data_IF_593479916271
#
_entry.id   IF_593479916271
#
_cell.length_a   1.000
_cell.length_b   1.000
_cell.length_c   1.000
_cell.angle_alpha   90.00
_cell.angle_beta   90.00
_cell.angle_gamma   90.00
#
_symmetry.space_group_name_H-M   'P 1'
#
loop_
_entity.id
_entity.type
_entity.pdbx_description
1 polymer ?
#
# COMPACT_ATOMS: atom_id res chain seq x y z
N UNK A 1 -5.78 -2.83 6.80
CA UNK A 1 -6.54 -3.19 7.37
C UNK A 1 -6.26 -4.83 8.31
N UNK A 2 -6.00 -4.46 9.13
CA UNK A 2 -5.29 -5.81 10.15
C UNK A 2 -6.34 -6.77 10.32
N UNK A 3 -6.22 -7.77 8.92
CA UNK A 3 -6.79 -9.22 9.24
C UNK A 3 -5.91 -10.10 10.58
N UNK A 4 -6.34 -10.20 11.45
CA UNK A 4 -5.91 -10.87 12.52
C UNK A 4 -5.82 -12.45 12.32
N UNK A 5 -6.70 -12.86 10.78
CA UNK A 5 -6.77 -14.24 10.77
C UNK A 5 -5.85 -15.01 9.41
N UNK A 6 -5.28 -13.85 8.46
CA UNK A 6 -3.97 -14.07 7.75
C UNK A 6 -2.82 -15.39 8.18
N UNK A 7 -2.96 -15.50 10.10
CA UNK A 7 -1.68 -16.12 10.48
C UNK A 7 -1.88 -17.40 9.97
N UNK A 8 -2.49 -17.98 9.45
CA UNK A 8 -2.82 -19.33 9.01
C UNK A 8 -2.45 -19.96 7.63
N UNK A 9 -2.08 -19.14 7.02
CA UNK A 9 -1.76 -18.90 5.74
C UNK A 9 -0.59 -18.56 5.19
N UNK A 10 0.43 -18.64 6.14
CA UNK A 10 2.20 -18.37 5.57
C UNK A 10 3.02 -18.96 5.81
N UNK A 11 1.90 -20.41 5.80
CA UNK A 11 3.46 -21.65 6.63
C UNK A 11 4.39 -21.80 4.44
N UNK A 12 4.43 -20.90 3.63
CA UNK A 12 5.29 -21.30 2.23
C UNK A 12 5.99 -19.79 2.28
N UNK A 13 6.50 -18.61 2.99
CA UNK A 13 7.21 -17.76 2.84
C UNK A 13 8.38 -18.42 3.39
N UNK A 14 10.07 -17.64 2.83
CA UNK A 14 11.11 -17.94 2.77
C UNK A 14 11.60 -17.68 4.37
N UNK A 15 12.03 -18.36 4.90
CA UNK A 15 12.41 -17.87 6.76
C UNK A 15 12.78 -16.38 6.90
N UNK A 16 13.62 -15.49 6.28
CA UNK A 16 14.09 -14.22 6.66
C UNK A 16 12.69 -13.17 5.77
N UNK A 17 12.00 -13.90 5.49
CA UNK A 17 10.96 -12.61 4.98
C UNK A 17 9.74 -13.12 6.11
N UNK A 18 9.60 -14.45 6.49
CA UNK A 18 8.69 -13.93 7.69
C UNK A 18 8.95 -13.80 9.04
N UNK A 19 10.39 -14.20 9.42
CA UNK A 19 10.86 -13.39 10.52
C UNK A 19 10.73 -11.91 10.65
N UNK A 20 10.78 -10.98 9.47
CA UNK A 20 10.92 -9.97 9.12
C UNK A 20 9.43 -9.17 9.24
N UNK A 21 8.19 -10.07 8.68
CA UNK A 21 6.96 -9.67 9.03
C UNK A 21 6.46 -9.96 10.20
N UNK A 22 6.96 -11.17 10.89
CA UNK A 22 6.33 -11.24 12.70
C UNK A 22 7.25 -10.07 13.39
N UNK A 23 7.43 -9.34 13.20
CA UNK A 23 8.61 -8.22 14.23
C UNK A 23 7.86 -6.64 13.69
N UNK A 24 7.36 -6.57 12.36
CA UNK A 24 6.76 -5.50 12.29
C UNK A 24 5.47 -5.63 12.88
N UNK A 25 4.68 -6.62 12.93
CA UNK A 25 3.26 -6.95 13.03
C UNK A 25 3.67 -7.03 14.60
N UNK A 26 4.25 -7.53 15.54
CA UNK A 26 4.60 -7.65 17.07
C UNK A 26 4.73 -5.65 17.12
N UNK A 27 5.63 -5.17 16.74
CA UNK A 27 5.75 -4.05 16.69
C UNK A 27 4.25 -3.14 16.50
N UNK A 28 3.19 -3.47 15.51
CA UNK A 28 2.16 -2.31 15.55
C UNK A 28 1.14 -2.45 16.43
N UNK A 29 1.24 -3.31 17.12
CA UNK A 29 0.17 -3.93 18.04
C UNK A 29 -0.21 -2.24 18.95
N UNK A 30 1.09 -1.46 19.45
CA UNK A 30 0.56 -0.31 19.91
C UNK A 30 -0.63 0.39 19.30
N UNK A 31 -0.81 0.22 18.30
CA UNK A 31 -1.67 1.20 17.18
C UNK A 31 -3.52 0.58 17.46
N UNK A 32 -3.35 -0.49 17.98
CA UNK A 32 -4.51 -0.83 18.73
C UNK A 32 -4.94 -0.18 19.89
N UNK A 33 -5.93 0.47 19.82
CA UNK A 33 -6.62 1.00 21.32
C UNK A 33 -7.01 0.42 22.12
N UNK A 34 -7.57 -0.84 22.15
CA UNK A 34 -8.17 -1.86 23.35
C UNK A 34 -6.51 -2.69 23.80
N UNK A 35 -5.61 -2.32 23.13
CA UNK A 35 -4.16 -3.07 23.41
C UNK A 35 -3.60 -1.93 24.56
N UNK A 36 -3.62 -0.49 24.54
CA UNK A 36 -2.78 0.38 24.57
C UNK A 36 -2.32 0.45 25.97
N UNK A 37 -3.15 -0.58 27.39
CA UNK A 37 -2.35 -0.19 28.47
C UNK A 37 -1.31 -1.18 28.47
N UNK A 38 -0.93 -2.26 27.91
CA UNK A 38 0.11 -3.64 27.60
C UNK A 38 1.14 -3.12 26.53
N UNK A 39 0.47 -1.92 25.58
CA UNK A 39 1.84 -1.59 24.76
C UNK A 39 3.13 -1.33 25.60
N UNK A 40 4.24 -1.13 24.72
CA UNK A 40 5.19 -0.85 25.20
C UNK A 40 5.79 0.35 24.38
N UNK A 41 6.64 1.08 24.60
CA UNK A 41 7.61 2.19 24.12
C UNK A 41 8.50 1.76 22.73
N UNK A 42 9.13 0.59 23.01
CA UNK A 42 10.14 0.38 22.19
C UNK A 42 9.32 -0.36 20.90
N UNK A 43 8.05 -0.58 21.08
CA UNK A 43 7.39 -0.76 19.70
C UNK A 43 7.11 0.64 18.92
N UNK A 44 6.68 1.79 19.53
CA UNK A 44 7.13 3.23 18.59
C UNK A 44 8.35 2.96 18.51
N UNK A 45 9.38 3.03 19.16
CA UNK A 45 10.91 3.26 18.69
C UNK A 45 11.71 2.36 17.76
N UNK A 46 10.84 1.35 16.96
CA UNK A 46 11.04 0.25 16.34
C UNK A 46 10.66 0.89 15.32
N UNK A 47 9.77 1.79 14.68
CA UNK A 47 9.17 2.66 13.57
C UNK A 47 10.11 3.74 13.22
N UNK A 48 10.34 4.52 14.77
CA UNK A 48 11.60 5.43 14.29
C UNK A 48 12.90 5.33 13.74
N UNK A 49 13.28 3.99 14.33
CA UNK A 49 14.39 3.18 13.84
C UNK A 49 14.74 2.88 12.35
N UNK A 50 12.92 2.44 11.86
CA UNK A 50 13.34 1.50 10.65
C UNK A 50 12.49 2.86 9.32
N UNK A 51 12.13 3.67 10.05
CA UNK A 51 11.61 4.94 9.40
C UNK A 51 12.80 6.31 9.46
N UNK A 52 13.55 6.67 9.29
CA UNK A 52 13.90 8.01 10.13
C UNK A 52 14.03 9.30 9.25
N UNK A 53 13.79 8.84 7.70
CA UNK A 53 13.39 10.07 6.49
C UNK A 53 11.85 10.39 7.15
N UNK A 54 10.96 9.58 7.26
CA UNK A 54 9.41 9.96 7.06
C UNK A 54 8.96 10.77 8.68
N UNK A 55 9.37 9.51 9.74
CA UNK A 55 9.68 10.15 11.30
C UNK A 55 11.26 10.92 11.87
N UNK A 56 11.63 12.04 11.43
CA UNK A 56 12.68 12.83 11.73
C UNK A 56 12.37 13.09 13.13
N UNK A 57 12.64 12.60 14.06
CA UNK A 57 12.52 12.64 15.52
C UNK A 57 13.91 12.41 15.72
N UNK A 58 14.75 13.82 15.40
CA UNK A 58 16.41 14.14 15.58
C UNK A 58 17.34 14.46 16.50
N UNK A 59 16.49 14.75 17.55
CA UNK A 59 16.74 15.31 19.16
C UNK A 59 16.62 14.60 20.37
N UNK A 60 17.22 14.22 21.34
CA UNK A 60 16.64 13.49 22.45
C UNK A 60 15.50 13.69 23.27
N UNK A 61 15.08 15.50 23.22
CA UNK A 61 14.82 16.15 23.59
C UNK A 61 12.49 15.73 23.18
N UNK A 62 13.26 15.11 21.79
CA UNK A 62 11.70 15.04 21.24
C UNK A 62 11.50 13.64 21.22
N UNK A 63 12.33 12.76 21.64
CA UNK A 63 11.84 11.61 22.10
C UNK A 63 11.49 11.36 23.35
N UNK A 64 12.33 12.25 24.60
CA UNK A 64 11.42 11.81 25.88
C UNK A 64 9.94 12.55 25.89
N UNK A 65 9.62 13.79 25.01
CA UNK A 65 8.27 14.00 25.24
C UNK A 65 7.56 13.34 24.07
N UNK A 66 8.08 12.49 23.37
CA UNK A 66 7.05 11.13 22.71
C UNK A 66 6.92 10.35 23.73
N UNK A 67 8.11 9.81 24.18
CA UNK A 67 7.45 8.85 25.41
C UNK A 67 6.17 9.46 26.44
N UNK A 68 6.41 10.50 26.74
CA UNK A 68 5.03 11.37 27.72
C UNK A 68 4.14 11.12 27.18
N UNK A 69 4.41 11.47 25.45
CA UNK A 69 2.78 11.53 24.78
C UNK A 69 2.19 10.02 24.90
N UNK A 70 3.10 9.28 24.29
CA UNK A 70 2.75 7.81 24.61
C UNK A 70 2.37 6.97 26.09
N UNK A 71 2.57 7.49 27.18
CA UNK A 71 2.57 7.21 28.47
C UNK A 71 0.70 7.66 28.44
N UNK A 72 1.14 9.23 27.90
CA UNK A 72 -0.25 9.39 28.21
C UNK A 72 -1.91 9.19 27.19
N UNK A 73 -0.89 8.08 26.53
CA UNK A 73 -2.02 7.74 25.30
C UNK A 73 -2.26 6.50 26.11
N UNK A 74 -1.32 5.50 26.68
CA UNK A 74 -2.02 4.54 27.78
C UNK A 74 -3.00 4.51 28.60
N UNK A 75 -2.77 6.00 29.36
CA UNK A 75 -3.71 6.43 30.30
C UNK A 75 -5.25 7.28 29.67
N UNK A 76 -5.26 6.79 28.55
CA UNK A 76 -6.74 7.70 27.38
C UNK A 76 -8.01 6.82 27.36
N UNK A 77 -8.88 7.13 28.14
CA UNK A 77 -9.90 6.11 28.37
C UNK A 77 -10.90 6.33 27.03
N UNK A 78 -11.39 4.76 27.20
CA UNK A 78 -12.30 4.75 25.56
C UNK A 78 -13.33 5.91 25.43
N UNK A 79 -13.65 6.70 26.97
CA UNK A 79 -14.99 7.43 26.53
C UNK A 79 -14.50 8.96 26.80
N UNK A 80 -13.07 9.02 26.62
CA UNK A 80 -12.72 10.15 26.18
C UNK A 80 -12.47 10.38 24.39
N UNK A 81 -12.57 9.12 23.52
CA UNK A 81 -13.60 9.40 22.42
C UNK A 81 -14.75 8.88 21.94
N UNK A 82 -15.87 10.01 21.21
CA UNK A 82 -16.80 9.94 21.27
C UNK A 82 -17.29 9.13 20.82
N UNK A 83 -18.64 8.73 20.61
CA UNK A 83 -19.00 7.52 20.53
C UNK A 83 -19.59 7.19 19.05
N UNK A 84 -19.56 8.56 18.43
CA UNK A 84 -19.73 8.71 17.23
C UNK A 84 -18.20 8.43 16.20
N UNK A 85 -17.21 8.41 17.07
CA UNK A 85 -16.29 8.24 15.76
C UNK A 85 -15.98 6.21 16.33
N UNK A 86 -16.31 5.97 16.73
CA UNK A 86 -16.53 4.59 17.20
C UNK A 86 -17.51 4.16 16.37
N UNK A 87 -18.50 4.70 16.07
CA UNK A 87 -19.87 4.12 14.90
C UNK A 87 -19.02 4.13 13.47
N UNK A 88 -18.34 5.52 13.55
CA UNK A 88 -18.12 5.19 12.04
C UNK A 88 -16.44 4.41 11.54
N UNK A 89 -15.93 3.96 12.76
CA UNK A 89 -15.08 2.86 12.62
C UNK A 89 -15.36 1.45 12.50
N UNK A 90 -16.63 1.39 12.80
CA UNK A 90 -16.98 0.16 12.92
C UNK A 90 -17.20 -0.57 11.62
N UNK A 91 -16.12 -1.86 11.14
CA UNK A 91 -16.45 -2.48 9.54
C UNK A 91 -17.07 -4.23 10.19
N UNK A 92 -18.00 -4.22 9.64
CA UNK A 92 -18.47 -5.87 9.75
C UNK A 92 -18.00 -6.77 8.43
N UNK A 93 -17.46 -8.17 8.60
CA UNK A 93 -17.27 -8.43 7.32
C UNK A 93 -17.41 -10.05 7.92
N UNK A 94 -18.45 -10.36 6.84
CA UNK A 94 -18.67 -11.80 6.71
C UNK A 94 -17.95 -12.56 5.76
N UNK A 95 -17.29 -13.68 7.24
CA UNK A 95 -16.14 -14.66 6.59
C UNK A 95 -17.25 -16.07 6.00
N UNK A 96 -16.21 -16.85 5.10
CA UNK A 96 -17.00 -17.85 3.95
C UNK A 96 -17.65 -19.23 4.96
N UNK A 97 -17.56 -18.85 6.47
CA UNK A 97 -18.45 -19.96 7.12
C UNK A 97 -19.62 -19.00 7.62
N UNK A 98 -19.79 -17.80 7.54
CA UNK A 98 -21.24 -16.56 7.30
C UNK A 98 -20.95 -16.67 9.42
N UNK A 99 -19.73 -16.51 9.55
CA UNK A 99 -19.81 -15.50 11.01
C UNK A 99 -19.40 -14.05 10.69
N UNK A 100 -20.24 -13.23 10.94
CA UNK A 100 -20.33 -11.63 11.19
C UNK A 100 -19.26 -11.35 12.20
N UNK A 101 -17.96 -11.02 12.12
CA UNK A 101 -16.34 -10.45 12.34
C UNK A 101 -16.53 -9.09 12.54
N UNK A 102 -16.99 -8.43 13.56
CA UNK A 102 -17.03 -6.63 13.61
C UNK A 102 -15.10 -6.58 14.12
N UNK A 103 -14.73 -5.37 13.33
CA UNK A 103 -13.71 -4.86 13.98
C UNK A 103 -13.36 -3.30 13.32
N UNK A 104 -12.75 -2.13 14.63
CA UNK A 104 -12.54 -0.99 14.44
C UNK A 104 -11.58 -0.48 13.85
N UNK A 105 -11.63 0.02 12.64
CA UNK A 105 -10.82 0.84 12.07
C UNK A 105 -9.78 1.67 12.59
N UNK A 106 -8.74 1.57 12.93
CA UNK A 106 -7.91 2.23 13.97
C UNK A 106 -7.16 3.28 13.45
N UNK A 107 -7.06 3.65 11.77
CA UNK A 107 -6.81 4.76 11.02
C UNK A 107 -7.89 5.90 11.06
N UNK A 108 -9.23 6.07 11.53
CA UNK A 108 -9.97 6.43 11.73
C UNK A 108 -10.20 6.99 13.13
N UNK A 109 -9.58 6.26 14.22
CA UNK A 109 -9.83 6.22 15.76
C UNK A 109 -8.32 7.31 16.09
N UNK A 110 -7.35 6.74 14.90
CA UNK A 110 -6.08 7.51 15.30
C UNK A 110 -6.20 8.80 14.35
N UNK A 111 -6.90 9.01 13.57
CA UNK A 111 -7.29 10.48 12.81
C UNK A 111 -8.14 11.23 14.29
N UNK A 112 -8.61 10.46 14.62
CA UNK A 112 -9.52 11.58 15.94
C UNK A 112 -8.76 12.21 17.16
N UNK A 113 -7.96 10.80 17.48
CA UNK A 113 -6.83 10.94 18.38
C UNK A 113 -5.53 12.06 18.34
N UNK A 114 -5.25 12.64 16.44
CA UNK A 114 -4.50 13.52 16.00
C UNK A 114 -4.89 14.62 16.15
N UNK A 115 -6.69 14.96 16.46
CA UNK A 115 -6.85 16.34 16.29
C UNK A 115 -7.13 16.59 17.96
N UNK A 116 -7.09 16.11 18.76
CA UNK A 116 -7.27 16.16 20.17
C UNK A 116 -6.03 17.43 20.56
N UNK A 117 -6.47 18.55 21.64
CA UNK A 117 -6.09 19.63 21.77
C UNK A 117 -5.42 19.43 23.34
N UNK A 118 -4.40 20.33 23.56
CA UNK A 118 -4.61 20.71 25.08
C UNK A 118 -4.82 22.08 25.53
N UNK A 119 -4.82 22.70 26.52
CA UNK A 119 -5.64 23.70 27.16
C UNK A 119 -5.00 25.00 26.47
N UNK A 120 -3.66 24.63 26.10
CA UNK A 120 -2.94 25.47 25.74
C UNK A 120 -3.16 25.44 23.79
N UNK A 121 -3.85 24.90 23.31
CA UNK A 121 -4.25 24.74 21.74
C UNK A 121 -3.54 23.60 21.29
N UNK A 122 -2.42 23.17 21.71
CA UNK A 122 -1.63 22.60 20.95
C UNK A 122 -2.18 20.68 20.85
N UNK A 123 -1.72 19.93 19.86
CA UNK A 123 -2.15 18.70 19.52
C UNK A 123 -1.68 17.79 20.64
N UNK A 124 -2.39 17.15 21.55
CA UNK A 124 -2.56 16.50 22.41
C UNK A 124 -1.12 15.37 21.95
N UNK A 125 -1.66 14.77 21.37
CA UNK A 125 -0.75 13.27 20.21
C UNK A 125 -0.82 13.33 18.87
N UNK A 126 -0.26 14.34 18.93
CA UNK A 126 0.01 15.02 17.10
C UNK A 126 1.30 14.14 17.04
N UNK A 127 2.50 14.11 17.75
CA UNK A 127 3.96 13.32 17.34
C UNK A 127 3.27 11.59 17.13
N UNK A 128 2.69 10.86 18.02
CA UNK A 128 2.21 9.78 17.87
C UNK A 128 1.33 9.39 17.58
N UNK A 129 0.42 10.07 17.13
CA UNK A 129 -0.62 10.09 15.85
C UNK A 129 0.32 9.96 14.44
N UNK A 130 0.84 10.84 14.42
CA UNK A 130 1.60 10.65 12.96
C UNK A 130 2.63 9.99 12.89
N UNK A 131 3.11 9.22 14.08
CA UNK A 131 3.80 7.66 13.75
C UNK A 131 2.95 6.06 13.24
N UNK A 132 1.67 6.34 14.22
CA UNK A 132 0.37 5.43 14.28
C UNK A 132 0.04 5.94 12.41
N UNK A 133 -0.50 7.01 12.17
CA UNK A 133 -1.40 7.25 10.62
C UNK A 133 -0.09 6.34 9.73
N UNK A 134 1.18 6.84 9.76
CA UNK A 134 1.98 6.61 8.96
C UNK A 134 2.39 4.67 9.27
N UNK A 135 2.34 4.27 10.24
CA UNK A 135 2.58 2.61 10.11
C UNK A 135 1.11 2.36 9.83
N UNK A 136 -0.32 2.85 9.76
CA UNK A 136 -1.14 2.27 8.94
C UNK A 136 -1.08 2.18 8.00
N UNK A 137 -0.64 3.25 6.91
CA UNK A 137 -0.24 3.28 5.75
C UNK A 137 0.35 2.45 5.00
N UNK A 138 1.08 1.82 5.74
CA UNK A 138 2.51 0.42 5.28
C UNK A 138 1.63 -0.34 4.66
N UNK A 139 1.63 -0.79 3.42
CA UNK A 139 1.01 -1.88 3.30
C UNK A 139 1.73 -3.77 3.88
N UNK A 140 1.45 -3.65 4.76
CA UNK A 140 1.50 -4.70 5.85
C UNK A 140 1.53 -6.09 4.62
N UNK A 141 0.49 -6.44 3.79
CA UNK A 141 0.56 -7.98 3.23
C UNK A 141 -0.17 -7.85 2.05
N UNK A 142 0.28 -6.81 1.06
CA UNK A 142 -0.20 -7.21 -0.23
C UNK A 142 1.20 -6.91 -1.82
N UNK A 143 2.64 -6.75 -1.63
CA UNK A 143 3.43 -6.90 -2.05
C UNK A 143 3.69 -8.04 -2.93
N UNK A 144 3.44 -8.84 -2.95
CA UNK A 144 2.71 -10.25 -3.69
C UNK A 144 2.54 -10.25 -5.34
N UNK A 145 0.97 -9.34 -5.04
CA UNK A 145 0.38 -8.96 -6.34
C UNK A 145 1.13 -8.54 -7.41
N UNK A 146 1.92 -6.84 -6.41
CA UNK A 146 2.95 -6.18 -7.06
C UNK A 146 4.16 -6.96 -7.89
N UNK A 147 4.54 -8.06 -6.87
CA UNK A 147 5.58 -8.75 -7.37
C UNK A 147 5.24 -9.53 -8.64
N UNK A 148 4.04 -10.30 -8.43
CA UNK A 148 3.87 -10.95 -9.58
C UNK A 148 3.40 -10.20 -10.34
N UNK A 149 2.66 -8.71 -10.54
CA UNK A 149 2.66 -8.30 -11.80
C UNK A 149 4.35 -7.68 -12.36
N UNK A 150 4.93 -7.68 -11.66
CA UNK A 150 6.20 -7.52 -12.26
C UNK A 150 7.00 -8.46 -12.78
N UNK A 151 6.64 -9.88 -12.07
CA UNK A 151 7.63 -10.36 -12.36
C UNK A 151 6.87 -11.43 -13.65
N UNK A 152 5.59 -11.53 -13.75
CA UNK A 152 4.89 -12.04 -14.82
C UNK A 152 5.43 -11.64 -16.04
N UNK A 153 5.60 -9.56 -16.39
CA UNK A 153 6.37 -9.06 -17.02
C UNK A 153 7.94 -9.16 -17.13
N UNK A 154 8.49 -9.80 -16.08
CA UNK A 154 10.30 -10.48 -16.86
C UNK A 154 10.71 -11.51 -16.79
N UNK A 155 9.82 -12.57 -17.55
CA UNK A 155 9.77 -13.94 -17.96
C UNK A 155 10.71 -13.77 -19.16
N UNK A 156 12.02 -14.61 -19.43
CA UNK A 156 12.65 -15.04 -20.22
C UNK A 156 12.38 -15.38 -21.78
N UNK A 157 10.61 -15.25 -21.55
CA UNK A 157 9.98 -15.89 -22.91
C UNK A 157 9.36 -14.74 -23.89
N UNK A 158 8.78 -13.70 -23.60
CA UNK A 158 8.16 -12.53 -23.85
C UNK A 158 9.72 -11.02 -23.63
N UNK A 159 9.55 -10.52 -24.84
CA UNK A 159 10.40 -9.25 -24.50
C UNK A 159 10.33 -8.65 -23.21
N UNK A 160 11.41 -8.75 -22.34
CA UNK A 160 11.50 -8.30 -20.98
C UNK A 160 11.43 -6.67 -21.36
N UNK A 161 10.07 -5.90 -20.39
CA UNK A 161 10.17 -4.53 -20.34
C UNK A 161 11.17 -4.31 -19.11
N UNK A 162 12.05 -3.27 -19.41
CA UNK A 162 13.53 -2.34 -18.71
C UNK A 162 12.19 -1.84 -17.20
N UNK A 163 12.89 -2.36 -16.32
CA UNK A 163 12.32 -1.57 -15.04
C UNK A 163 12.21 -0.04 -15.25
N UNK A 164 13.55 0.95 -15.49
CA UNK A 164 13.25 1.91 -15.54
C UNK A 164 12.60 2.42 -17.20
N UNK A 165 11.33 3.05 -16.77
CA UNK A 165 10.89 3.63 -18.14
C UNK A 165 9.41 2.65 -17.75
N UNK A 166 9.09 2.22 -19.18
CA UNK A 166 8.03 1.68 -20.23
C UNK A 166 7.04 0.84 -18.39
N UNK A 167 8.15 -0.33 -18.26
CA UNK A 167 7.56 -1.23 -16.87
C UNK A 167 6.82 -0.26 -16.05
N UNK A 168 7.63 0.77 -15.23
CA UNK A 168 7.08 1.71 -14.20
C UNK A 168 5.72 2.22 -14.29
N UNK A 169 5.48 2.78 -15.68
CA UNK A 169 4.43 3.47 -16.45
C UNK A 169 3.26 2.41 -16.47
N UNK A 170 3.88 1.26 -16.91
CA UNK A 170 2.22 0.31 -16.84
C UNK A 170 1.99 0.34 -15.51
N UNK A 171 2.65 0.00 -14.65
CA UNK A 171 2.59 -0.33 -12.85
C UNK A 171 1.88 0.96 -12.56
N UNK A 172 2.32 1.70 -12.74
CA UNK A 172 1.62 3.12 -12.02
C UNK A 172 0.27 3.41 -12.91
N UNK A 173 0.38 2.87 -13.51
CA UNK A 173 -1.22 3.50 -14.34
C UNK A 173 -2.10 2.07 -14.28
N UNK A 174 -1.85 0.87 -14.08
CA UNK A 174 -2.79 -0.01 -13.44
C UNK A 174 -3.05 0.06 -11.61
N UNK A 175 -2.14 0.27 -10.85
CA UNK A 175 -2.44 0.79 -9.87
C UNK A 175 -3.31 2.34 -9.71
N UNK A 176 -3.29 2.95 -10.72
CA UNK A 176 -4.25 4.55 -10.60
C UNK A 176 -5.70 4.14 -11.10
N UNK A 177 -5.76 2.83 -11.38
CA UNK A 177 -7.01 2.56 -12.10
C UNK A 177 -6.89 1.27 -11.36
N UNK A 178 -8.33 0.90 -10.57
CA UNK A 178 -8.81 0.03 -9.83
C UNK A 178 -9.93 -0.69 -10.61
N UNK A 179 -10.38 -0.21 -11.67
CA UNK A 179 -11.38 -0.97 -12.83
C UNK A 179 -10.50 -1.78 -13.55
N UNK A 180 -11.12 -2.94 -13.79
CA UNK A 180 -10.47 -4.56 -14.08
C UNK A 180 -10.43 -3.14 -16.01
N UNK A 181 -9.19 -4.01 -16.62
CA UNK A 181 -9.13 -3.85 -17.76
C UNK A 181 -10.00 -3.87 -18.58
N UNK A 182 -11.23 -4.83 -19.15
CA UNK A 182 -12.00 -4.30 -19.91
C UNK A 182 -13.07 -3.15 -19.76
N UNK A 183 -13.31 -2.51 -18.65
CA UNK A 183 -13.70 -1.18 -18.27
C UNK A 183 -13.08 -0.50 -18.69
N UNK A 184 -11.78 -0.61 -18.76
CA UNK A 184 -10.67 0.65 -19.09
C UNK A 184 -11.13 1.25 -20.90
N UNK A 185 -12.22 2.31 -21.07
CA UNK A 185 -11.98 2.96 -22.68
C UNK A 185 -10.91 3.97 -22.25
N UNK A 186 -9.92 4.16 -23.45
CA UNK A 186 -8.82 5.14 -23.81
C UNK A 186 -9.36 6.29 -24.71
N UNK A 187 -8.79 7.42 -24.19
CA UNK A 187 -9.51 8.55 -24.99
C UNK A 187 -9.05 8.70 -26.24
N UNK A 188 -9.83 9.35 -26.96
CA UNK A 188 -9.11 9.22 -28.67
C UNK A 188 -7.78 9.90 -28.66
N UNK A 189 -7.46 10.97 -27.76
CA UNK A 189 -6.51 11.63 -27.63
C UNK A 189 -5.33 10.61 -27.20
N UNK A 190 -5.45 9.97 -26.32
CA UNK A 190 -4.70 8.58 -25.91
C UNK A 190 -4.25 8.44 -27.18
N UNK A 191 -5.19 7.72 -28.07
CA UNK A 191 -5.23 6.50 -29.36
C UNK A 191 -4.26 7.64 -29.74
N UNK A 192 -4.20 8.81 -30.30
CA UNK A 192 -3.73 9.31 -31.60
C UNK A 192 -2.29 9.32 -30.74
N UNK A 193 -2.11 9.72 -29.24
CA UNK A 193 -0.17 9.77 -29.44
C UNK A 193 0.29 8.36 -29.52
N UNK A 194 -0.58 7.26 -28.98
CA UNK A 194 -0.18 5.82 -29.19
C UNK A 194 0.85 6.23 -30.71
N UNK A 195 -0.44 6.03 -31.65
CA UNK A 195 -0.26 5.61 -33.28
C UNK A 195 0.37 6.72 -33.74
N UNK A 196 1.11 7.77 -32.92
CA UNK A 196 2.32 8.53 -33.35
C UNK A 196 3.75 8.19 -32.82
N UNK A 197 3.67 7.69 -31.44
CA UNK A 197 4.75 7.10 -30.86
C UNK A 197 5.48 5.86 -31.92
N UNK A 198 3.84 4.34 -32.52
CA UNK A 198 4.20 3.36 -32.66
C UNK A 198 5.38 3.85 -34.31
N UNK A 199 4.37 5.17 -34.81
CA UNK A 199 4.72 5.66 -36.24
C UNK A 199 6.42 5.81 -35.88
N UNK A 200 6.89 6.50 -34.93
CA UNK A 200 7.75 7.09 -35.10
C UNK A 200 9.08 5.86 -34.71
N UNK A 201 8.36 5.35 -33.48
CA UNK A 201 9.02 3.79 -33.31
C UNK A 201 9.71 2.84 -34.53
N UNK A 202 8.71 2.70 -35.79
CA UNK A 202 8.59 2.09 -36.41
C UNK A 202 9.51 2.75 -37.75
N UNK A 203 9.68 3.86 -37.72
CA UNK A 203 10.36 5.04 -38.74
C UNK A 203 11.98 4.78 -38.41
N UNK A 204 12.02 5.15 -37.19
CA UNK A 204 13.47 4.86 -36.23
C UNK A 204 13.75 3.64 -36.48
N UNK A 205 13.37 2.80 -36.59
CA UNK A 205 13.51 0.65 -36.75
C UNK A 205 13.07 0.13 -38.26
N UNK A 206 13.06 1.00 -39.30
CA UNK A 206 12.77 0.84 -40.86
C UNK A 206 14.17 -0.06 -41.35
N UNK A 207 15.38 -0.41 -40.81
CA UNK A 207 16.06 -1.17 -41.64
C UNK A 207 16.56 -2.32 -41.19
N UNK A 208 15.65 -3.20 -40.18
CA UNK A 208 15.92 -4.14 -40.04
C UNK A 208 15.11 -5.43 -40.35
N UNK A 209 13.54 -4.85 -41.46
CA UNK A 209 12.57 -5.67 -42.40
C UNK A 209 12.34 -5.19 -43.18
N UNK A 210 13.26 -4.87 -44.10
CA UNK A 210 12.52 -4.42 -45.74
C UNK A 210 12.13 -6.18 -46.50
N UNK A 211 11.96 -7.31 -46.04
CA UNK A 211 11.67 -8.10 -46.59
C UNK A 211 10.33 -9.10 -45.51
N UNK A 212 9.38 -8.63 -45.34
CA UNK A 212 7.85 -8.96 -45.22
C UNK A 212 6.64 -7.78 -45.19
N UNK A 213 6.91 -6.94 -46.13
CA UNK A 213 6.02 -5.94 -46.40
C UNK A 213 5.40 -6.57 -47.83
N UNK A 214 4.42 -7.94 -47.51
CA UNK A 214 3.57 -8.36 -48.40
C UNK A 214 2.76 -9.37 -47.56
N UNK A 215 1.47 -8.67 -47.23
CA UNK A 215 0.57 -8.97 -46.54
C UNK A 215 0.50 -10.09 -44.90
N UNK A 216 0.27 -9.16 -44.14
CA UNK A 216 -0.04 -9.78 -42.54
C UNK A 216 0.54 -8.81 -41.52
N UNK A 217 1.21 -7.46 -41.23
CA UNK A 217 1.89 -6.81 -40.16
C UNK A 217 0.86 -5.44 -40.04
N UNK A 218 -0.37 -5.76 -39.80
CA UNK A 218 -1.34 -4.69 -39.13
C UNK A 218 -1.29 -4.78 -37.12
N UNK A 219 -0.84 -6.41 -37.00
CA UNK A 219 -0.60 -7.22 -35.93
C UNK A 219 0.39 -7.47 -34.69
N UNK A 220 0.72 -5.64 -34.23
CA UNK A 220 1.50 -6.38 -33.21
C UNK A 220 1.36 -5.50 -31.67
N UNK A 221 0.75 -4.08 -31.98
CA UNK A 221 0.47 -3.06 -31.32
C UNK A 221 -0.85 -3.71 -30.25
N UNK A 222 -1.68 -3.97 -31.64
CA UNK A 222 -3.24 -3.98 -31.30
C UNK A 222 -2.96 -5.70 -30.74
N UNK A 223 -2.41 -6.57 -31.13
CA UNK A 223 -1.78 -7.86 -30.30
C UNK A 223 -1.98 -7.34 -28.57
N UNK A 224 -0.68 -6.47 -28.41
CA UNK A 224 -0.13 -6.48 -26.49
C UNK A 224 -1.26 -5.88 -25.78
N UNK A 225 -2.23 -4.74 -26.72
CA UNK A 225 -3.68 -4.46 -26.08
C UNK A 225 -4.57 -5.09 -26.22
N UNK A 226 -4.97 -5.96 -27.36
CA UNK A 226 -5.54 -6.89 -26.78
C UNK A 226 -5.69 -8.66 -26.25
N UNK A 227 -4.55 -8.80 -26.35
CA UNK A 227 -4.23 -10.09 -25.38
C UNK A 227 -3.98 -9.74 -23.85
N UNK A 228 -4.05 -8.84 -23.68
CA UNK A 228 -4.16 -8.43 -21.99
C UNK A 228 -5.85 -7.92 -21.86
N UNK A 229 -6.37 -8.51 -22.31
CA UNK A 229 -8.10 -8.53 -22.53
C UNK A 229 -8.00 -10.66 -22.16
N UNK A 230 -7.43 -11.28 -22.47
CA UNK A 230 -7.58 -12.33 -21.81
C UNK A 230 -6.77 -12.45 -20.27
N UNK A 231 -7.89 -12.42 -19.76
CA UNK A 231 -7.66 -11.98 -18.03
C UNK A 231 -7.05 -13.60 -17.42
N UNK A 232 -6.08 -13.72 -16.85
CA UNK A 232 -5.79 -14.85 -15.38
C UNK A 232 -5.22 -13.64 -14.67
#
# INVERSE_FOLDING_TARGET
MLCVNSMKEQQNMPYPTFHFMMKLFLSAQFLNFDTRETAIFSQVEHFLNRYPTLLNFSSPSELLRLIEVFISFQLLERNDIPDRVWDSAIVSQQDDGGEIRRYFRMDIIWSHISTMRSSDGSFLYGRLAKVSLLVLVIPHSNAEEVFSLITKNKTGFRPSLKLDGTLSSIIQVKLANPEPCHRYEPTKEFIGKAKTATMTYNKAHLSSYAYQLHDGFYFEFELALINHTQCY
#
